data_IF_916585657191
#
_entry.id   IF_916585657191
#
_cell.length_a   1.000
_cell.length_b   1.000
_cell.length_c   1.000
_cell.angle_alpha   90.00
_cell.angle_beta   90.00
_cell.angle_gamma   90.00
#
_symmetry.space_group_name_H-M   'P 1'
#
loop_
_entity.id
_entity.type
_entity.pdbx_description
1 polymer ?
#
# COMPACT_ATOMS: atom_id res chain seq x y z
N UNK A 1 24.90 -14.20 -3.37
CA UNK A 1 23.93 -13.26 -2.65
C UNK A 1 22.80 -14.03 -1.65
N UNK A 2 22.75 -14.05 -0.30
CA UNK A 2 22.08 -14.96 0.75
C UNK A 2 20.55 -14.26 0.83
N UNK A 3 20.08 -16.05 0.39
CA UNK A 3 18.49 -15.72 0.03
C UNK A 3 18.04 -14.98 1.24
N UNK A 4 18.19 -14.97 2.53
CA UNK A 4 18.11 -13.57 3.47
C UNK A 4 17.64 -12.26 2.54
N UNK A 5 18.96 -12.02 2.09
CA UNK A 5 19.42 -10.79 1.43
C UNK A 5 18.22 -10.15 0.49
N UNK A 6 17.73 -11.71 -0.44
CA UNK A 6 16.76 -11.21 -1.36
C UNK A 6 15.53 -11.58 -0.93
N UNK A 7 15.47 -11.98 0.19
CA UNK A 7 14.06 -11.92 1.30
C UNK A 7 13.41 -10.79 1.49
N UNK A 8 14.38 -9.88 1.92
CA UNK A 8 13.71 -8.62 2.89
C UNK A 8 13.82 -7.88 1.46
N UNK A 9 14.93 -7.49 0.54
CA UNK A 9 14.86 -6.54 -0.69
C UNK A 9 13.62 -6.69 -1.05
N UNK A 10 12.77 -8.15 -1.74
CA UNK A 10 11.72 -8.27 -2.23
C UNK A 10 10.66 -7.65 -1.65
N UNK A 11 10.57 -8.41 -0.07
CA UNK A 11 9.69 -7.35 0.79
C UNK A 11 9.54 -6.23 1.06
N UNK A 12 10.71 -5.64 1.33
CA UNK A 12 10.71 -3.99 1.74
C UNK A 12 10.32 -3.54 0.52
N UNK A 13 11.17 -3.87 -0.59
CA UNK A 13 10.23 -3.53 -2.16
C UNK A 13 9.27 -3.88 -2.42
N UNK A 14 8.36 -4.83 -2.59
CA UNK A 14 7.10 -4.92 -2.30
C UNK A 14 6.20 -4.19 -1.45
N UNK A 15 6.56 -3.65 -0.78
CA UNK A 15 5.75 -2.65 0.52
C UNK A 15 6.26 -1.04 0.25
N UNK A 16 7.41 -0.95 -0.54
CA UNK A 16 7.40 0.51 -0.89
C UNK A 16 6.42 0.93 -2.07
N UNK A 17 6.63 -0.14 -2.69
CA UNK A 17 5.85 -0.19 -3.97
C UNK A 17 4.35 -0.23 -4.12
N UNK A 18 3.75 -0.45 -2.85
CA UNK A 18 2.53 -0.66 -2.47
C UNK A 18 2.36 1.31 -1.92
N UNK A 19 3.12 1.35 -1.54
CA UNK A 19 2.85 2.90 -0.50
C UNK A 19 2.98 3.74 -1.71
N UNK A 20 3.94 3.87 -2.48
CA UNK A 20 3.99 4.22 -3.96
C UNK A 20 2.79 4.72 -4.45
N UNK A 21 1.95 3.01 -5.06
CA UNK A 21 0.75 3.72 -5.75
C UNK A 21 -0.67 3.76 -4.57
N UNK A 22 -0.29 3.31 -3.25
CA UNK A 22 -0.69 4.24 -2.12
C UNK A 22 -0.97 5.56 -2.56
N UNK A 23 0.04 6.45 -2.16
CA UNK A 23 -0.08 7.94 -2.43
C UNK A 23 -0.67 8.36 -4.05
N UNK A 24 -0.26 7.84 -4.53
CA UNK A 24 -0.46 8.17 -6.44
C UNK A 24 -2.15 8.12 -6.87
N UNK A 25 -2.75 6.77 -6.47
CA UNK A 25 -4.37 6.65 -6.88
C UNK A 25 -5.04 7.93 -5.55
N UNK A 26 -4.60 8.04 -4.53
CA UNK A 26 -5.33 8.84 -3.55
C UNK A 26 -5.24 10.45 -3.92
N UNK A 27 -4.05 10.98 -4.32
CA UNK A 27 -4.13 12.02 -5.29
C UNK A 27 -4.59 12.01 -6.30
N UNK A 28 -5.03 11.06 -7.04
CA UNK A 28 -5.90 11.40 -8.20
C UNK A 28 -7.28 11.14 -8.03
N UNK A 29 -7.51 10.38 -7.05
CA UNK A 29 -9.08 10.09 -6.52
C UNK A 29 -9.62 11.31 -5.76
N UNK A 30 -8.77 12.54 -5.43
CA UNK A 30 -9.75 13.58 -4.50
C UNK A 30 -9.52 14.93 -5.75
N UNK A 31 -9.27 14.85 -7.55
CA UNK A 31 -9.96 15.52 -8.71
C UNK A 31 -11.28 15.22 -8.81
N UNK A 32 -12.07 14.10 -8.69
CA UNK A 32 -13.02 14.34 -8.64
C UNK A 32 -14.62 14.13 -7.92
N UNK A 33 -15.89 14.58 -8.28
CA UNK A 33 -16.60 14.52 -7.28
C UNK A 33 -17.23 14.03 -6.23
N UNK A 34 -17.87 13.98 -5.40
CA UNK A 34 -18.14 13.41 -3.75
C UNK A 34 -18.65 12.44 -3.76
N UNK A 35 -19.65 11.89 -5.10
CA UNK A 35 -20.03 10.08 -4.97
C UNK A 35 -19.07 9.35 -6.05
N UNK A 36 -17.90 10.05 -6.70
CA UNK A 36 -16.82 9.52 -7.07
C UNK A 36 -15.89 8.93 -6.19
N UNK A 37 -15.55 9.84 -5.47
CA UNK A 37 -14.88 9.57 -4.43
C UNK A 37 -14.75 8.64 -3.75
N UNK A 38 -16.12 8.12 -3.07
CA UNK A 38 -16.13 6.93 -2.63
C UNK A 38 -16.03 5.58 -3.07
N UNK A 39 -16.41 5.69 -4.74
CA UNK A 39 -16.08 4.82 -5.70
C UNK A 39 -14.46 4.37 -5.91
N UNK A 40 -13.97 5.64 -5.86
CA UNK A 40 -12.57 5.66 -5.96
C UNK A 40 -11.57 5.19 -5.02
N UNK A 41 -11.80 5.42 -3.66
CA UNK A 41 -11.03 5.46 -2.67
C UNK A 41 -12.15 3.69 -2.21
N UNK A 42 -12.70 3.07 -2.38
CA UNK A 42 -12.97 1.74 -2.26
C UNK A 42 -12.73 1.15 -3.52
N UNK A 43 -12.41 1.43 -4.88
CA UNK A 43 -12.17 0.80 -5.76
C UNK A 43 -10.96 0.80 -5.82
N UNK A 44 -9.75 1.87 -4.95
CA UNK A 44 -8.11 1.87 -4.80
C UNK A 44 -7.85 0.97 -3.60
N UNK A 45 -8.47 1.10 -2.86
CA UNK A 45 -8.54 -0.04 -1.77
C UNK A 45 -8.58 -1.44 -2.38
N UNK A 46 -9.56 -2.04 -3.00
CA UNK A 46 -9.82 -2.87 -3.42
C UNK A 46 -8.99 -3.64 -4.75
N UNK A 47 -8.18 -2.40 -5.17
CA UNK A 47 -7.51 -2.88 -6.43
C UNK A 47 -6.04 -2.88 -5.93
N UNK A 48 -5.84 -2.07 -4.59
CA UNK A 48 -4.35 -2.29 -4.12
C UNK A 48 -4.58 -3.69 -3.37
N UNK A 49 -5.25 -3.73 -2.62
CA UNK A 49 -5.71 -5.42 -1.89
C UNK A 49 -5.33 -6.61 -2.81
N UNK A 50 -6.02 -6.48 -4.02
CA UNK A 50 -5.92 -7.22 -5.41
C UNK A 50 -4.53 -7.36 -5.28
N UNK A 51 -3.82 -6.22 -5.21
CA UNK A 51 -2.89 -6.09 -6.45
C UNK A 51 -1.45 -7.03 -5.60
N UNK A 52 -1.70 -6.56 -4.22
CA UNK A 52 -0.69 -6.97 -3.01
C UNK A 52 -0.59 -8.18 -3.00
N UNK A 53 -1.58 -9.13 -2.69
CA UNK A 53 -2.14 -10.12 -2.84
C UNK A 53 -1.49 -11.01 -3.62
N UNK A 54 -1.63 -10.66 -5.02
CA UNK A 54 -1.40 -11.02 -6.62
C UNK A 54 0.35 -11.04 -6.51
N UNK A 55 0.67 -9.74 -5.97
CA UNK A 55 2.31 -9.60 -6.41
C UNK A 55 3.10 -10.76 -4.85
N UNK A 56 2.14 -10.89 -3.83
CA UNK A 56 2.70 -11.72 -3.01
C UNK A 56 2.57 -12.70 -3.19
N UNK A 57 1.62 -13.45 -3.97
CA UNK A 57 1.59 -15.03 -4.46
C UNK A 57 2.89 -15.35 -5.89
N UNK A 58 2.94 -13.87 -6.40
CA UNK A 58 4.12 -14.25 -7.42
C UNK A 58 5.70 -14.12 -6.96
N UNK A 59 5.76 -13.62 -5.30
CA UNK A 59 6.94 -13.70 -5.28
C UNK A 59 6.75 -15.00 -4.52
N UNK A 60 6.53 -15.40 -4.38
CA UNK A 60 6.32 -16.60 -3.15
C UNK A 60 6.09 -17.88 -4.29
N UNK A 61 5.64 -17.98 -5.50
CA UNK A 61 5.32 -18.73 -6.57
C UNK A 61 7.08 -18.81 -7.13
N UNK A 62 7.54 -17.63 -7.75
CA UNK A 62 8.39 -17.54 -8.73
C UNK A 62 10.04 -17.01 -7.51
N UNK A 63 10.01 -16.83 -6.23
CA UNK A 63 11.54 -16.84 -5.76
C UNK A 63 11.43 -17.58 -4.41
N UNK A 64 12.45 -18.01 -4.38
CA UNK A 64 12.74 -18.86 -3.29
C UNK A 64 13.15 -17.82 -2.14
N UNK A 65 11.93 -17.23 -1.58
CA UNK A 65 12.03 -16.71 -0.12
C UNK A 65 11.67 -17.91 0.61
N UNK A 66 11.88 -17.53 1.67
CA UNK A 66 11.70 -17.63 3.36
C UNK A 66 10.57 -17.44 4.15
N UNK A 67 9.67 -17.71 4.26
CA UNK A 67 8.30 -17.31 4.41
C UNK A 67 8.41 -16.25 5.58
N UNK A 68 8.65 -16.61 6.94
CA UNK A 68 9.29 -16.02 8.04
C UNK A 68 10.19 -14.39 7.68
N UNK A 69 11.19 -14.07 7.15
CA UNK A 69 11.96 -13.40 6.93
C UNK A 69 11.06 -12.42 5.77
N UNK A 70 10.38 -12.90 4.89
CA UNK A 70 9.78 -12.07 4.03
C UNK A 70 8.25 -11.46 4.31
N UNK A 71 7.38 -12.48 5.79
CA UNK A 71 6.49 -12.00 6.41
C UNK A 71 6.86 -10.70 7.07
N UNK A 72 8.30 -10.55 8.00
CA UNK A 72 8.68 -9.67 8.92
C UNK A 72 8.73 -8.64 7.91
N UNK A 73 9.18 -8.90 6.79
CA UNK A 73 9.52 -7.55 6.19
C UNK A 73 8.29 -6.55 5.52
N UNK A 74 7.57 -7.78 4.65
CA UNK A 74 6.29 -7.34 4.52
C UNK A 74 5.27 -6.44 5.28
N UNK A 75 4.97 -7.39 6.27
CA UNK A 75 4.11 -6.59 7.65
C UNK A 75 4.42 -5.06 7.66
N UNK A 76 5.47 -4.50 8.29
CA UNK A 76 5.85 -3.54 8.79
C UNK A 76 5.66 -2.56 7.84
N UNK A 77 6.05 -3.13 6.62
CA UNK A 77 5.83 -2.07 5.56
C UNK A 77 5.18 -1.46 5.04
N UNK A 78 3.90 -2.95 4.80
CA UNK A 78 2.54 -2.40 4.74
C UNK A 78 1.89 -1.60 6.13
N UNK A 79 2.04 -1.72 7.63
CA UNK A 79 1.45 -0.85 8.51
C UNK A 79 1.94 0.27 8.19
N UNK A 80 3.60 0.61 7.88
CA UNK A 80 3.80 1.76 7.80
C UNK A 80 2.86 3.08 6.71
N UNK A 81 2.57 1.72 5.23
CA UNK A 81 2.36 2.23 4.46
C UNK A 81 0.64 2.92 4.63
N UNK A 82 0.04 2.11 5.56
CA UNK A 82 -1.56 1.57 6.24
C UNK A 82 -1.53 3.38 6.40
N UNK A 83 -0.39 3.26 7.74
CA UNK A 83 -0.62 4.33 8.60
C UNK A 83 -0.25 5.90 7.68
N UNK A 84 0.84 5.91 7.18
CA UNK A 84 0.68 7.19 6.06
C UNK A 84 -0.55 7.24 5.61
N UNK A 85 -0.96 6.49 4.65
CA UNK A 85 -2.36 6.50 4.06
C UNK A 85 -3.61 7.36 5.52
N UNK A 86 -3.53 6.64 6.17
CA UNK A 86 -4.52 7.23 7.63
C UNK A 86 -3.84 8.47 7.68
N UNK A 87 -3.71 8.96 8.26
CA UNK A 87 -2.15 10.35 8.08
C UNK A 87 -3.32 11.23 7.45
N UNK A 88 -2.63 10.68 6.20
CA UNK A 88 -3.19 11.77 4.94
C UNK A 88 -4.23 12.18 4.77
N UNK A 89 -5.12 10.93 5.16
CA UNK A 89 -6.60 11.13 5.36
C UNK A 89 -7.64 11.97 6.52
N UNK A 90 -6.61 12.04 7.67
CA UNK A 90 -6.57 12.68 8.67
C UNK A 90 -6.57 14.02 8.58
N UNK A 91 -5.14 14.61 8.02
CA UNK A 91 -5.19 15.78 8.26
C UNK A 91 -5.66 16.51 6.77
N UNK A 92 -6.12 15.14 5.92
CA UNK A 92 -6.98 16.61 4.86
C UNK A 92 -9.09 16.52 5.14
N UNK A 93 -9.19 15.93 6.37
CA UNK A 93 -10.25 16.20 6.76
C UNK A 93 -10.40 17.04 7.61
N UNK A 94 -9.42 17.32 8.42
CA UNK A 94 -9.21 18.53 9.30
C UNK A 94 -9.29 19.50 8.37
N UNK A 95 -8.69 19.81 7.65
CA UNK A 95 -8.54 21.41 6.30
C UNK A 95 -10.28 21.57 5.83
N UNK A 96 -10.88 20.43 6.40
CA UNK A 96 -12.45 20.76 5.20
C UNK A 96 -13.36 20.95 6.14
N UNK A 97 -12.78 21.01 7.10
CA UNK A 97 -13.50 22.08 8.79
C UNK A 97 -13.10 23.07 9.24
N UNK A 98 -12.08 23.38 8.62
CA UNK A 98 -11.72 24.73 9.16
C UNK A 98 -12.04 25.82 7.83
N UNK A 99 -12.48 25.70 6.70
CA UNK A 99 -13.23 26.11 5.71
C UNK A 99 -14.73 26.25 5.81
N UNK A 100 -15.64 25.91 6.78
CA UNK A 100 -16.89 25.86 7.12
C UNK A 100 -17.00 26.94 8.22
#
# INVERSE_FOLDING_TARGET
>A
MDALWTSVLMGGGLGVAYGAVAHVMGRWALRHERHRFLALTVGGMLARMVGMLAATAAAVAFAPVRPAPFAAALVPALLAGLAAEIVTLHRRTGDRRAST
#
